data_IF_624494771134
#
_entry.id   IF_624494771134
#
_cell.length_a   1.000
_cell.length_b   1.000
_cell.length_c   1.000
_cell.angle_alpha   90.00
_cell.angle_beta   90.00
_cell.angle_gamma   90.00
#
_symmetry.space_group_name_H-M   'P 1'
#
loop_
_entity.id
_entity.type
_entity.pdbx_description
1 polymer ?
#
# COMPACT_ATOMS: atom_id res chain seq x y z
N UNK A 1 -4.22 3.41 13.66
CA UNK A 1 -3.18 2.29 12.75
C UNK A 1 -3.09 2.86 11.59
N UNK A 2 -3.24 3.67 10.95
CA UNK A 2 -2.97 4.23 9.56
C UNK A 2 -1.94 4.86 8.82
N UNK A 3 -1.90 5.24 7.41
CA UNK A 3 -0.47 5.70 6.97
C UNK A 3 -0.93 7.07 7.04
N UNK A 4 -0.22 7.74 7.53
CA UNK A 4 -0.36 9.32 7.53
C UNK A 4 0.98 9.90 7.23
N UNK A 5 1.23 11.37 6.99
CA UNK A 5 2.67 12.11 6.65
C UNK A 5 3.43 12.16 7.95
N UNK A 6 4.61 12.32 7.69
CA UNK A 6 5.10 12.90 8.56
C UNK A 6 4.67 14.04 9.50
N UNK A 7 4.38 15.66 8.70
CA UNK A 7 4.08 16.25 9.45
C UNK A 7 3.12 16.29 10.58
N UNK A 8 2.14 15.52 10.23
CA UNK A 8 0.97 15.10 11.02
C UNK A 8 1.29 14.35 11.82
N UNK A 9 1.98 12.97 12.03
CA UNK A 9 2.58 12.46 12.74
C UNK A 9 3.27 13.32 14.27
N UNK A 10 3.89 14.08 13.95
CA UNK A 10 4.49 14.79 14.82
C UNK A 10 3.46 15.73 14.91
N UNK A 11 2.52 16.27 14.36
CA UNK A 11 1.34 17.44 15.38
C UNK A 11 0.96 16.67 16.22
N UNK A 12 0.36 15.20 15.53
CA UNK A 12 -0.05 14.17 16.82
C UNK A 12 0.67 13.98 18.25
N UNK A 13 1.98 13.75 17.52
CA UNK A 13 2.55 12.94 19.26
C UNK A 13 2.94 14.32 19.88
N UNK A 14 3.13 16.04 19.48
CA UNK A 14 2.94 17.35 20.09
C UNK A 14 1.89 17.63 20.68
N UNK A 15 0.73 17.16 20.13
CA UNK A 15 -0.47 17.63 20.82
C UNK A 15 -1.31 16.15 21.61
N UNK A 16 -0.72 15.48 21.68
CA UNK A 16 -0.83 14.38 22.92
C UNK A 16 0.06 14.96 23.92
N UNK A 17 1.25 14.82 23.80
CA UNK A 17 1.93 15.36 25.11
C UNK A 17 1.62 16.45 25.35
N UNK A 18 1.23 17.35 24.69
CA UNK A 18 0.60 18.64 25.47
C UNK A 18 -0.75 18.80 26.34
N UNK A 19 -1.83 17.95 25.96
CA UNK A 19 -2.85 17.26 26.39
C UNK A 19 -3.38 16.44 28.00
N UNK A 20 -1.83 15.33 27.59
CA UNK A 20 -2.06 14.28 28.30
C UNK A 20 -0.55 14.04 27.96
N UNK A 21 0.50 14.12 29.39
CA UNK A 21 1.51 14.07 28.81
C UNK A 21 2.14 12.62 29.76
N UNK A 22 1.01 12.08 30.43
CA UNK A 22 0.95 10.51 30.51
C UNK A 22 0.82 9.86 29.98
N UNK A 23 0.54 9.80 28.72
CA UNK A 23 0.09 9.41 27.87
C UNK A 23 1.20 8.37 26.61
N UNK A 24 1.67 7.82 26.05
CA UNK A 24 2.36 7.11 25.51
C UNK A 24 2.03 7.40 24.05
N UNK A 25 2.07 7.68 23.05
CA UNK A 25 1.87 7.41 21.52
C UNK A 25 2.82 6.68 20.73
N UNK A 26 1.71 5.37 20.34
CA UNK A 26 2.42 4.45 19.78
C UNK A 26 2.22 4.75 17.95
N UNK A 27 2.70 4.74 17.22
CA UNK A 27 2.93 5.09 15.86
C UNK A 27 2.65 3.13 15.35
N UNK A 28 1.89 2.73 14.85
CA UNK A 28 1.28 1.70 14.43
C UNK A 28 0.57 1.48 12.76
N UNK A 29 0.91 1.60 11.81
CA UNK A 29 0.23 1.42 10.85
C UNK A 29 0.29 -0.19 10.84
N UNK A 30 -0.55 -0.58 9.89
CA UNK A 30 -0.33 -1.72 9.55
C UNK A 30 -0.37 -2.33 7.97
N UNK A 31 0.49 -3.42 7.70
CA UNK A 31 0.56 -3.92 6.35
C UNK A 31 -0.34 -5.35 6.18
N UNK A 32 -0.91 -5.34 5.42
CA UNK A 32 -1.99 -6.37 4.95
C UNK A 32 -3.87 -5.92 4.17
N UNK A 33 -3.60 -6.45 3.53
CA UNK A 33 -5.51 -6.32 2.93
C UNK A 33 -6.85 -6.63 3.91
N UNK A 34 -7.83 -6.62 3.77
CA UNK A 34 -8.77 -7.22 4.21
C UNK A 34 -8.63 -8.58 4.23
N UNK A 35 -8.45 -8.99 3.43
CA UNK A 35 -8.80 -10.55 3.90
C UNK A 35 -7.53 -11.27 5.14
N UNK A 36 -6.11 -10.99 5.04
CA UNK A 36 -5.39 -11.08 6.45
C UNK A 36 -5.52 -10.42 7.29
N UNK A 37 -6.52 -9.32 7.38
CA UNK A 37 -6.94 -8.52 8.61
C UNK A 37 -8.04 -8.98 9.52
N UNK A 38 -9.52 -10.09 8.45
CA UNK A 38 -10.17 -10.89 8.71
C UNK A 38 -9.78 -12.23 9.83
N UNK A 39 -8.52 -12.62 8.99
CA UNK A 39 -7.98 -13.68 9.69
C UNK A 39 -6.87 -13.30 11.07
N UNK A 40 -6.49 -12.11 11.55
CA UNK A 40 -5.04 -11.80 12.32
C UNK A 40 -4.13 -11.91 12.09
N UNK A 41 -4.00 -11.98 10.33
CA UNK A 41 -2.64 -12.00 9.61
C UNK A 41 -2.08 -10.74 9.22
N UNK A 42 -2.30 -9.87 9.34
CA UNK A 42 -1.43 -8.63 9.30
C UNK A 42 -0.13 -8.41 9.76
N UNK A 43 0.79 -8.06 9.21
CA UNK A 43 1.64 -7.49 10.21
C UNK A 43 1.35 -5.90 10.62
N UNK A 44 1.55 -5.80 11.53
CA UNK A 44 1.76 -4.53 12.63
C UNK A 44 3.41 -3.91 12.63
N UNK A 45 3.17 -2.65 11.79
CA UNK A 45 4.73 -2.09 12.13
C UNK A 45 4.75 -1.06 13.70
N UNK A 46 5.20 -1.41 14.19
CA UNK A 46 5.04 -0.72 15.54
C UNK A 46 6.20 0.72 16.00
N UNK A 47 6.34 1.79 16.38
CA UNK A 47 6.99 2.60 16.46
C UNK A 47 6.81 3.51 17.88
N UNK A 48 7.97 4.02 18.61
CA UNK A 48 7.40 4.51 19.91
C UNK A 48 7.95 3.93 21.35
N UNK A 49 7.93 4.37 22.43
CA UNK A 49 8.44 3.69 23.34
C UNK A 49 8.21 2.66 23.72
N UNK A 50 8.85 1.32 23.70
CA UNK A 50 8.14 0.05 23.42
C UNK A 50 7.73 -0.35 25.13
N UNK A 51 8.54 -0.01 26.14
CA UNK A 51 8.38 -0.31 27.11
C UNK A 51 7.30 0.66 27.67
N UNK A 52 6.96 1.86 27.55
CA UNK A 52 5.84 2.05 28.28
C UNK A 52 4.79 2.20 27.40
N UNK A 53 4.67 1.75 26.19
CA UNK A 53 3.86 0.87 25.56
C UNK A 53 2.81 -0.81 25.22
N UNK A 54 4.21 -1.35 26.69
CA UNK A 54 4.10 -2.85 26.76
C UNK A 54 2.35 -3.62 26.92
N UNK A 55 1.63 -2.38 27.38
CA UNK A 55 0.13 -3.10 27.07
C UNK A 55 -0.73 -2.93 25.69
N UNK A 56 0.10 -2.44 24.75
CA UNK A 56 -0.36 -2.71 23.51
C UNK A 56 0.11 -3.78 23.06
N UNK A 57 0.97 -4.79 23.28
CA UNK A 57 1.55 -5.62 22.77
C UNK A 57 0.06 -7.36 22.38
N UNK A 58 -0.53 -6.94 23.48
CA UNK A 58 -1.92 -8.08 23.36
C UNK A 58 -2.64 -7.46 21.84
N UNK A 59 -3.16 -6.17 22.28
CA UNK A 59 -4.17 -5.86 21.06
C UNK A 59 -3.09 -6.18 19.55
N UNK A 60 -2.18 -6.02 19.30
CA UNK A 60 -1.24 -6.12 18.38
C UNK A 60 -1.35 -7.96 17.98
N UNK A 61 -1.10 -8.34 19.01
CA UNK A 61 -1.84 -10.20 18.57
C UNK A 61 -2.79 -10.34 18.19
N UNK A 62 -3.44 -9.58 19.28
CA UNK A 62 -5.22 -10.36 18.99
C UNK A 62 -5.22 -9.88 17.15
N UNK A 63 -4.47 -8.84 16.47
CA UNK A 63 -5.01 -8.82 14.94
C UNK A 63 -3.97 -9.47 14.23
N UNK A 64 -3.00 -9.55 14.56
CA UNK A 64 -1.60 -9.45 13.70
C UNK A 64 -0.87 -11.29 14.00
N UNK A 65 -0.33 -11.22 12.85
CA UNK A 65 0.66 -12.60 12.83
C UNK A 65 1.93 -11.98 13.32
N UNK A 66 2.59 -10.65 13.45
CA UNK A 66 3.55 -10.62 13.81
C UNK A 66 3.60 -9.28 14.34
N UNK A 67 4.33 -8.31 15.06
CA UNK A 67 4.76 -6.85 15.39
C UNK A 67 6.30 -6.73 15.22
N UNK A 68 6.77 -5.90 14.09
CA UNK A 68 7.93 -4.76 13.86
C UNK A 68 8.05 -4.07 14.56
N UNK A 69 9.31 -3.49 15.40
CA UNK A 69 9.21 -2.65 16.05
C UNK A 69 10.48 -1.65 15.48
N UNK A 70 10.31 -0.10 15.16
CA UNK A 70 11.21 0.29 14.77
C UNK A 70 12.17 1.81 15.24
N UNK A 71 12.08 1.31 16.47
CA UNK A 71 12.39 2.63 17.41
C UNK A 71 11.38 4.13 17.67
N UNK A 72 12.00 4.77 17.25
CA UNK A 72 11.11 6.22 17.91
C UNK A 72 9.97 5.91 16.57
N UNK A 73 8.55 7.09 17.37
CA UNK A 73 7.52 7.06 17.00
C UNK A 73 7.62 7.72 15.47
N UNK A 74 6.67 7.14 14.65
CA UNK A 74 7.01 7.80 13.11
C UNK A 74 8.06 7.17 12.52
N UNK A 75 9.03 6.47 12.65
CA UNK A 75 9.40 5.85 11.73
C UNK A 75 8.58 4.37 11.27
N UNK A 76 7.58 4.09 12.20
CA UNK A 76 6.52 3.26 11.48
C UNK A 76 6.29 3.66 9.69
N UNK A 77 5.85 5.05 10.13
CA UNK A 77 5.17 6.14 9.20
C UNK A 77 5.95 5.74 7.49
N UNK A 78 7.77 5.81 8.37
CA UNK A 78 8.86 6.08 6.88
C UNK A 78 8.89 4.23 6.65
N UNK A 79 8.80 3.73 7.29
CA UNK A 79 9.03 2.02 6.40
C UNK A 79 7.87 1.96 6.36
N UNK A 80 6.18 1.86 6.38
CA UNK A 80 4.84 1.55 6.19
C UNK A 80 5.18 2.42 4.02
N UNK A 81 5.68 3.77 4.20
CA UNK A 81 5.80 4.45 2.98
C UNK A 81 6.42 3.81 1.43
N UNK A 82 7.81 3.24 2.56
CA UNK A 82 8.89 2.22 2.06
C UNK A 82 7.95 1.42 0.85
N UNK A 83 7.56 0.30 1.87
CA UNK A 83 6.39 -0.52 1.25
C UNK A 83 4.91 -0.26 0.44
N UNK A 84 4.59 0.63 0.58
CA UNK A 84 3.35 1.22 -0.05
C UNK A 84 3.75 1.55 -1.46
N UNK A 85 4.78 2.23 -1.42
CA UNK A 85 6.09 2.98 -2.72
C UNK A 85 5.92 1.39 -3.51
N UNK A 86 6.87 0.26 -2.71
CA UNK A 86 6.92 -0.62 -3.71
C UNK A 86 5.83 -1.16 -4.12
N UNK A 87 4.79 -1.16 -3.24
CA UNK A 87 3.27 -1.83 -3.72
C UNK A 87 2.93 -0.97 -5.62
N UNK A 88 2.66 0.03 -4.84
CA UNK A 88 2.52 0.92 -6.46
C UNK A 88 3.06 0.84 -7.06
N UNK A 89 4.67 0.43 -7.14
CA UNK A 89 5.34 0.29 -8.18
C UNK A 89 4.90 -1.21 -9.07
N UNK A 90 4.98 -2.31 -8.13
CA UNK A 90 4.46 -3.95 -8.53
C UNK A 90 2.98 -3.69 -8.78
N UNK A 91 2.36 -2.74 -8.42
CA UNK A 91 0.80 -2.81 -9.60
C UNK A 91 0.69 -2.50 -10.35
N UNK A 92 1.65 -1.19 -10.61
CA UNK A 92 1.71 -0.61 -12.24
C UNK A 92 2.27 -1.50 -13.49
N UNK A 93 3.56 -2.33 -12.51
CA UNK A 93 3.76 -3.36 -13.21
C UNK A 93 3.16 -4.18 -13.87
N UNK A 94 2.04 -4.77 -13.24
CA UNK A 94 1.61 -5.78 -13.29
C UNK A 94 0.33 -5.74 -14.04
N UNK A 95 -0.16 -3.96 -13.91
CA UNK A 95 -1.28 -3.57 -14.77
C UNK A 95 -1.18 -3.56 -16.10
N UNK A 96 0.84 -2.89 -16.31
CA UNK A 96 1.06 -3.16 -18.13
C UNK A 96 1.80 -4.61 -18.64
N UNK A 97 2.16 -4.85 -17.58
CA UNK A 97 2.65 -6.80 -18.39
C UNK A 97 0.82 -7.33 -18.29
N UNK A 98 -0.25 -7.28 -17.55
CA UNK A 98 -1.20 -7.52 -18.21
C UNK A 98 -2.31 -6.79 -19.59
N UNK A 99 -2.09 -5.79 -19.73
CA UNK A 99 -2.07 -5.19 -20.79
C UNK A 99 -1.67 -5.23 -22.24
N UNK A 100 0.08 -6.15 -21.89
CA UNK A 100 0.95 -6.67 -23.46
C UNK A 100 0.31 -7.54 -23.26
N UNK A 101 0.37 -8.50 -22.52
CA UNK A 101 -0.23 -9.94 -22.23
C UNK A 101 -1.41 -9.90 -23.01
N UNK A 102 -2.65 -9.70 -22.72
CA UNK A 102 -4.09 -9.49 -23.88
C UNK A 102 -3.29 -9.00 -25.19
N UNK A 103 -2.44 -7.79 -25.10
CA UNK A 103 -2.72 -7.52 -26.52
C UNK A 103 -1.41 -8.97 -27.31
N UNK A 104 -0.62 -9.34 -26.93
CA UNK A 104 -0.29 -10.70 -27.28
C UNK A 104 -0.79 -11.93 -27.55
N UNK A 105 -2.25 -12.01 -26.91
CA UNK A 105 -3.13 -13.08 -27.00
C UNK A 105 -3.48 -13.96 -25.82
N UNK A 106 -2.86 -13.82 -25.39
CA UNK A 106 -2.39 -14.33 -23.43
C UNK A 106 -3.63 -13.96 -22.23
N UNK A 107 -3.72 -14.58 -21.91
CA UNK A 107 -4.94 -14.61 -20.84
C UNK A 107 -4.06 -14.42 -18.72
N UNK A 108 -4.84 -13.34 -18.22
CA UNK A 108 -4.39 -13.16 -16.97
C UNK A 108 -3.71 -14.58 -16.32
N UNK A 109 -4.40 -15.77 -16.34
CA UNK A 109 -3.98 -17.44 -16.18
C UNK A 109 -2.73 -17.86 -16.84
N UNK A 110 -2.95 -17.84 -17.88
CA UNK A 110 -1.75 -18.06 -18.74
C UNK A 110 -0.29 -17.13 -17.64
N UNK A 111 -0.31 -15.83 -17.71
CA UNK A 111 0.42 -15.15 -17.38
C UNK A 111 0.77 -15.85 -15.80
N UNK A 112 -0.27 -16.35 -15.32
CA UNK A 112 0.02 -16.87 -13.98
C UNK A 112 1.18 -17.67 -13.70
N UNK A 113 0.08 -18.73 -14.52
CA UNK A 113 1.05 -20.37 -14.84
C UNK A 113 2.48 -20.15 -15.24
N UNK A 114 3.09 -19.01 -16.18
CA UNK A 114 4.41 -18.51 -16.67
C UNK A 114 5.17 -18.18 -15.08
N UNK A 115 4.29 -17.15 -14.06
CA UNK A 115 5.28 -17.25 -13.47
C UNK A 115 5.38 -18.03 -11.81
N UNK A 116 4.00 -18.83 -11.69
CA UNK A 116 4.14 -20.33 -10.74
C UNK A 116 5.08 -20.69 -10.55
N UNK A 117 5.76 -21.17 -9.26
CA UNK A 117 6.92 -21.75 -8.96
C UNK A 117 8.06 -21.01 -9.22
N UNK A 118 8.12 -19.59 -9.69
CA UNK A 118 9.36 -19.11 -9.64
C UNK A 118 9.59 -17.97 -9.23
N UNK A 119 10.91 -17.37 -9.13
CA UNK A 119 10.56 -15.82 -8.15
C UNK A 119 10.31 -15.11 -7.77
N UNK A 120 9.41 -14.90 -9.36
CA UNK A 120 8.33 -13.68 -9.81
C UNK A 120 7.13 -13.84 -9.26
N UNK A 121 6.77 -15.18 -8.40
CA UNK A 121 5.28 -15.74 -7.53
C UNK A 121 5.07 -14.96 -6.67
N UNK A 122 5.25 -13.44 -6.35
CA UNK A 122 4.58 -13.16 -5.05
C UNK A 122 2.91 -12.85 -5.34
N UNK A 123 2.59 -13.64 -3.82
CA UNK A 123 0.89 -13.64 -3.76
C UNK A 123 0.04 -12.47 -4.61
N UNK A 124 0.38 -11.85 -3.97
CA UNK A 124 0.15 -10.35 -4.28
C UNK A 124 -0.04 -10.35 -5.65
N UNK A 125 1.02 -10.79 -6.73
CA UNK A 125 0.66 -10.65 -8.02
C UNK A 125 -0.91 -11.72 -8.70
N UNK A 126 -0.56 -13.24 -7.96
CA UNK A 126 -1.67 -13.86 -8.06
C UNK A 126 -3.49 -13.16 -8.09
N UNK A 127 -3.37 -12.44 -6.74
CA UNK A 127 -4.48 -11.42 -6.31
C UNK A 127 -5.08 -10.47 -7.26
N UNK A 128 -4.20 -9.92 -7.78
CA UNK A 128 -4.45 -8.57 -8.58
C UNK A 128 -4.80 -9.38 -10.20
N UNK A 129 -4.16 -10.34 -10.26
CA UNK A 129 -4.16 -10.82 -11.76
C UNK A 129 -5.55 -11.59 -11.43
N UNK A 130 -6.04 -11.93 -10.64
CA UNK A 130 -7.39 -12.74 -10.31
C UNK A 130 -8.18 -11.41 -10.40
N UNK A 131 -8.48 -10.50 -9.64
CA UNK A 131 -9.01 -9.03 -9.80
C UNK A 131 -8.95 -9.35 -11.67
N UNK A 132 -7.63 -8.78 -11.92
CA UNK A 132 -8.18 -8.40 -13.63
C UNK A 132 -9.36 -9.36 -14.61
N UNK A 133 -8.90 -10.85 -13.96
CA UNK A 133 -9.09 -11.65 -15.11
C UNK A 133 -11.04 -11.58 -14.75
N UNK A 134 -11.60 -11.62 -13.91
CA UNK A 134 -12.56 -11.35 -13.32
C UNK A 134 -12.98 -9.78 -13.61
N UNK A 135 -12.36 -9.07 -13.71
CA UNK A 135 -12.53 -7.74 -14.17
C UNK A 135 -13.43 -6.54 -12.63
N UNK A 136 -13.57 -7.54 -11.82
CA UNK A 136 -13.59 -7.26 -10.19
C UNK A 136 -12.56 -6.16 -9.32
N UNK A 137 -12.94 -4.51 -9.35
CA UNK A 137 -12.04 -4.13 -8.66
C UNK A 137 -12.69 -3.84 -7.76
N UNK A 138 -13.44 -4.45 -6.43
CA UNK A 138 -13.81 -4.65 -5.23
C UNK A 138 -12.58 -3.57 -4.70
N UNK A 139 -12.57 -2.17 -3.57
CA UNK A 139 -11.55 -1.74 -2.83
C UNK A 139 -10.52 -2.81 -2.03
N UNK A 140 -9.57 -3.06 -2.46
CA UNK A 140 -9.00 -3.65 -1.17
C UNK A 140 -7.99 -2.61 -0.71
N UNK A 141 -7.85 -2.01 -1.36
CA UNK A 141 -7.24 -0.62 -1.68
C UNK A 141 -7.27 0.67 -2.18
N UNK A 142 -7.80 1.73 -2.20
CA UNK A 142 -8.72 2.29 -3.40
C UNK A 142 -7.53 3.37 -3.68
N UNK A 143 -7.45 3.33 -5.02
CA UNK A 143 -6.08 4.10 -5.92
C UNK A 143 -6.60 6.03 -5.31
N UNK A 144 -7.14 6.29 -4.76
CA UNK A 144 -7.26 7.65 -4.16
C UNK A 144 -6.00 7.26 -2.69
N UNK A 145 -6.06 6.47 -2.05
CA UNK A 145 -5.33 6.32 -0.81
C UNK A 145 -3.87 5.91 -1.05
N UNK A 146 -3.99 4.80 -2.28
CA UNK A 146 -2.23 4.61 -3.01
C UNK A 146 -1.93 5.71 -3.50
N UNK A 147 -2.43 6.26 -3.97
CA UNK A 147 -1.65 7.91 -4.50
C UNK A 147 -1.24 8.33 -3.47
N UNK A 148 -2.25 8.72 -2.36
CA UNK A 148 -2.09 10.10 -1.51
C UNK A 148 -0.41 9.33 -0.93
N UNK A 149 -0.29 7.77 0.05
CA UNK A 149 0.71 7.02 0.21
C UNK A 149 2.18 7.12 -1.42
N UNK A 150 1.84 7.29 -2.51
CA UNK A 150 3.15 7.91 -3.18
C UNK A 150 3.26 8.82 -3.28
N UNK A 151 2.51 9.98 -2.84
CA UNK A 151 2.75 11.76 -3.11
C UNK A 151 3.90 11.45 -1.54
N UNK A 152 3.05 10.65 -0.85
CA UNK A 152 3.58 10.98 1.04
C UNK A 152 5.29 10.39 0.41
N UNK A 153 5.40 9.51 0.29
CA UNK A 153 6.61 8.88 -0.44
C UNK A 153 7.45 9.61 -1.08
N UNK A 154 6.93 10.22 -2.29
CA UNK A 154 7.86 11.24 -2.89
C UNK A 154 8.19 12.79 -2.37
N UNK A 155 7.75 13.14 -1.37
CA UNK A 155 8.03 14.39 -0.18
C UNK A 155 8.96 13.63 0.46
N UNK A 156 9.30 12.63 1.00
CA UNK A 156 10.16 12.40 2.14
C UNK A 156 11.40 11.58 0.82
N UNK A 157 11.66 11.44 -0.39
CA UNK A 157 12.68 11.35 -1.62
C UNK A 157 13.23 12.44 -1.29
N UNK A 158 14.48 12.32 -1.71
CA UNK A 158 15.52 13.44 -2.57
C UNK A 158 14.85 13.67 -3.78
N UNK A 159 15.01 14.88 -4.54
CA UNK A 159 14.17 14.99 -6.21
C UNK A 159 15.20 14.05 -6.79
N UNK A 160 14.14 13.51 -7.57
CA UNK A 160 14.86 12.93 -8.88
C UNK A 160 15.45 11.43 -8.75
N UNK A 161 15.07 11.08 -7.21
CA UNK A 161 15.20 9.66 -6.97
C UNK A 161 14.74 8.43 -7.55
N UNK A 162 13.71 8.84 -7.25
CA UNK A 162 12.17 8.17 -7.82
C UNK A 162 11.43 8.07 -8.94
N UNK A 163 11.88 8.43 -9.70
CA UNK A 163 11.42 8.68 -11.54
C UNK A 163 10.13 7.72 -11.74
N UNK A 164 10.29 6.60 -11.30
CA UNK A 164 9.44 5.54 -11.55
C UNK A 164 8.20 5.90 -11.12
N UNK A 165 8.48 6.07 -9.70
CA UNK A 165 6.92 6.55 -8.90
C UNK A 165 6.38 7.88 -9.45
N UNK A 166 7.59 8.85 -9.71
CA UNK A 166 6.75 10.21 -10.14
C UNK A 166 6.10 9.78 -11.44
N UNK A 167 6.35 8.76 -12.19
CA UNK A 167 5.79 8.97 -13.20
C UNK A 167 4.03 8.07 -12.80
N UNK A 168 4.31 7.10 -11.94
CA UNK A 168 3.64 6.40 -11.50
C UNK A 168 2.09 7.32 -10.74
N UNK A 169 2.64 8.44 -9.98
CA UNK A 169 1.34 9.26 -9.09
C UNK A 169 1.25 10.25 -10.13
N UNK A 170 1.85 10.96 -11.41
CA UNK A 170 1.30 11.71 -12.48
C UNK A 170 -0.43 10.75 -13.16
N UNK A 171 0.20 9.16 -13.42
CA UNK A 171 -0.50 8.61 -14.36
C UNK A 171 -1.58 7.89 -13.25
N UNK A 172 -1.67 7.76 -12.27
CA UNK A 172 -2.68 8.05 -11.07
C UNK A 172 -3.39 8.86 -10.84
N UNK A 173 -2.99 9.98 -10.89
CA UNK A 173 -3.98 11.00 -10.81
C UNK A 173 -4.83 11.02 -11.88
N UNK A 174 -4.04 10.88 -12.97
CA UNK A 174 -5.18 10.63 -14.26
C UNK A 174 -6.23 9.95 -14.18
N UNK A 175 -6.03 8.61 -13.60
CA UNK A 175 -6.91 7.39 -13.34
C UNK A 175 -7.58 7.81 -12.57
N UNK A 176 -7.87 8.64 -11.50
CA UNK A 176 -8.07 9.06 -10.58
C UNK A 176 -9.65 9.62 -10.77
N UNK A 177 -9.04 10.88 -11.69
CA UNK A 177 -9.92 11.99 -12.10
C UNK A 177 -10.60 11.19 -13.58
N UNK A 178 -10.31 10.14 -13.51
CA UNK A 178 -11.33 9.79 -14.80
C UNK A 178 -12.08 8.90 -14.05
N UNK A 179 -12.12 8.93 -12.71
CA UNK A 179 -13.67 8.35 -12.07
C UNK A 179 -12.88 7.02 -11.25
N UNK A 180 -11.88 6.67 -11.29
CA UNK A 180 -10.95 5.34 -10.79
C UNK A 180 -10.72 5.52 -9.13
N UNK A 181 -10.87 7.00 -8.84
CA UNK A 181 -9.99 7.04 -7.21
C UNK A 181 -10.84 6.17 -6.63
N UNK A 182 -12.03 5.55 -6.23
CA UNK A 182 -13.16 4.74 -5.48
C UNK A 182 -12.59 3.41 -5.83
N UNK A 183 -12.31 3.23 -6.75
CA UNK A 183 -11.96 1.75 -7.16
C UNK A 183 -10.78 0.88 -6.41
N UNK A 184 -10.06 -0.60 -6.27
CA UNK A 184 -9.06 -0.62 -5.63
C UNK A 184 -7.63 0.06 -7.34
N UNK A 185 -6.99 -0.07 -6.31
CA UNK A 185 -5.67 0.50 -7.47
C UNK A 185 -5.51 -0.43 -8.68
N UNK A 186 -6.14 -1.63 -8.35
CA UNK A 186 -5.45 -2.80 -9.90
C UNK A 186 -6.35 -2.38 -10.80
N UNK A 187 -7.53 -1.46 -11.16
CA UNK A 187 -8.77 -0.95 -11.46
C UNK A 187 -7.70 0.25 -12.80
N UNK A 188 -6.18 0.62 -12.42
CA UNK A 188 -5.41 1.34 -13.31
C UNK A 188 -5.12 0.19 -14.26
N UNK A 189 -5.22 -0.59 -14.63
CA UNK A 189 -5.35 -1.64 -15.64
C UNK A 189 -6.56 -1.57 -16.52
N UNK A 190 -7.63 -1.06 -16.28
CA UNK A 190 -9.14 -0.66 -17.08
C UNK A 190 -8.79 0.68 -17.63
N UNK A 191 -8.23 1.46 -16.78
CA UNK A 191 -7.94 2.66 -17.27
C UNK A 191 -6.34 3.00 -18.71
N UNK A 192 -5.88 1.83 -18.21
CA UNK A 192 -4.93 1.70 -19.27
C UNK A 192 -5.36 1.09 -20.79
N UNK A 193 -6.41 0.67 -20.65
CA UNK A 193 -7.00 0.17 -21.59
C UNK A 193 -7.38 1.40 -23.10
N UNK A 194 -6.90 0.82 -24.20
CA UNK A 194 -7.50 1.55 -25.14
C UNK A 194 -9.05 2.62 -25.36
N UNK A 195 -10.09 1.58 -24.88
CA UNK A 195 -11.37 1.85 -25.09
C UNK A 195 -11.96 2.49 -23.94
N UNK A 196 -10.73 3.22 -22.73
CA UNK A 196 -11.30 3.55 -21.84
C UNK A 196 -10.82 5.17 -22.03
N UNK A 197 -10.16 5.62 -23.43
CA UNK A 197 -9.93 6.32 -23.56
C UNK A 197 -10.21 7.35 -24.71
N UNK A 198 -11.14 6.44 -25.36
CA UNK A 198 -11.77 6.50 -26.81
C UNK A 198 -13.29 7.47 -26.11
#
# INVERSE_FOLDING_TARGET
>A
MGTIGLPETRQAIALLRELQPAMTYIDAPVSGTKAPAEKAQILVLASGDREKGAAAEPVFAAISRATQWFGEAGNSQKMKLVLNAWLISMMQGIAESAQLAKTLGFTPDQLWSALEGGPLAAPYVKVKLDAIASEQFTPQMQLAHALKDARLALSLAEPHTMPGLENIAELWQQAADAGYAGEDLSAVYQWLSPSSKA
#
